data_IF_209333645340
#
_entry.id   IF_209333645340
#
_cell.length_a   1.000
_cell.length_b   1.000
_cell.length_c   1.000
_cell.angle_alpha   90.00
_cell.angle_beta   90.00
_cell.angle_gamma   90.00
#
_symmetry.space_group_name_H-M   'P 1'
#
loop_
_entity.id
_entity.type
_entity.pdbx_description
1 polymer ?
#
# COMPACT_ATOMS: atom_id res chain seq x y z
N UNK A 1 -1.32 -27.15 -17.87
CA UNK A 1 -1.28 -25.47 -16.42
C UNK A 1 -1.65 -27.00 -15.39
N UNK A 2 -0.32 -25.63 -14.62
CA UNK A 2 0.01 -25.57 -13.11
C UNK A 2 -1.50 -25.24 -12.71
N UNK A 3 -1.90 -26.07 -11.72
CA UNK A 3 -2.98 -25.54 -11.10
C UNK A 3 -2.57 -25.09 -10.01
N UNK A 4 -2.60 -24.05 -9.59
CA UNK A 4 -2.39 -22.96 -8.47
C UNK A 4 -3.74 -22.95 -7.73
N UNK A 5 -3.17 -23.38 -7.00
CA UNK A 5 -4.25 -23.60 -5.55
C UNK A 5 -3.81 -22.06 -4.30
N UNK A 6 -4.36 -20.86 -5.03
CA UNK A 6 -4.02 -19.84 -4.34
C UNK A 6 -4.96 -19.90 -2.96
N UNK A 7 -4.58 -19.35 -1.53
CA UNK A 7 -5.51 -19.46 -0.82
C UNK A 7 -4.98 -18.11 -0.08
N UNK A 8 -6.07 -17.25 0.58
CA UNK A 8 -5.68 -16.02 1.41
C UNK A 8 -5.84 -16.55 2.77
N UNK A 9 -4.80 -15.89 3.50
CA UNK A 9 -4.54 -15.75 5.02
C UNK A 9 -4.60 -14.03 5.37
N UNK A 10 -5.03 -13.84 6.92
CA UNK A 10 -5.05 -12.84 7.27
C UNK A 10 -3.45 -12.50 8.02
N UNK A 11 -2.90 -11.75 7.91
CA UNK A 11 -1.53 -11.61 8.32
C UNK A 11 -2.12 -10.84 9.88
N UNK A 12 -0.94 -11.45 10.81
CA UNK A 12 -1.13 -11.16 12.82
C UNK A 12 0.40 -10.79 13.26
N UNK A 13 0.28 -9.92 13.79
CA UNK A 13 1.47 -9.56 14.55
C UNK A 13 2.55 -10.81 14.72
N UNK A 14 1.76 -11.99 15.13
CA UNK A 14 2.19 -13.83 15.46
C UNK A 14 3.45 -13.67 14.37
N UNK A 15 2.89 -13.43 12.92
CA UNK A 15 3.11 -13.96 11.65
C UNK A 15 3.41 -12.94 11.01
N UNK A 16 4.05 -11.92 11.35
CA UNK A 16 3.93 -10.49 10.10
C UNK A 16 5.29 -10.63 9.95
N UNK A 17 6.62 -11.52 10.46
CA UNK A 17 7.56 -11.96 9.32
C UNK A 17 7.61 -12.89 8.07
N UNK A 18 6.51 -13.30 8.09
CA UNK A 18 5.83 -13.92 6.98
C UNK A 18 5.90 -13.08 5.45
N UNK A 19 5.91 -12.35 5.63
CA UNK A 19 5.60 -10.96 4.80
C UNK A 19 6.70 -10.11 4.50
N UNK A 20 7.52 -10.53 5.29
CA UNK A 20 8.89 -9.49 5.44
C UNK A 20 9.70 -9.36 4.16
N UNK A 21 10.37 -10.57 3.08
CA UNK A 21 10.71 -10.66 2.18
C UNK A 21 10.10 -10.34 1.07
N UNK A 22 8.79 -10.00 0.74
CA UNK A 22 7.73 -9.56 0.03
C UNK A 22 7.48 -7.92 0.23
N UNK A 23 7.85 -7.37 1.50
CA UNK A 23 8.04 -6.39 1.56
C UNK A 23 9.22 -5.07 1.45
N UNK A 24 10.48 -6.21 1.18
CA UNK A 24 11.82 -5.50 1.02
C UNK A 24 12.00 -5.73 -0.83
N UNK A 25 11.01 -7.23 -1.35
CA UNK A 25 11.15 -7.27 -2.48
C UNK A 25 9.83 -6.09 -3.12
N UNK A 26 8.96 -5.59 -2.43
CA UNK A 26 8.35 -4.57 -3.01
C UNK A 26 9.27 -3.39 -3.16
N UNK A 27 10.31 -2.72 -2.25
CA UNK A 27 10.84 -2.04 -1.80
C UNK A 27 12.24 -1.78 -3.60
N UNK A 28 12.69 -2.49 -3.38
CA UNK A 28 13.60 -3.01 -4.52
C UNK A 28 12.88 -2.96 -6.04
N UNK A 29 11.44 -3.41 -6.10
CA UNK A 29 10.81 -3.35 -7.26
C UNK A 29 10.57 -1.84 -7.96
N UNK A 30 9.75 -0.97 -6.86
CA UNK A 30 9.10 0.41 -6.91
C UNK A 30 10.79 1.59 -6.92
N UNK A 31 12.09 1.03 -6.51
CA UNK A 31 13.21 1.64 -6.99
C UNK A 31 13.77 1.59 -8.18
N UNK A 32 13.91 0.34 -8.85
CA UNK A 32 13.85 -0.33 -10.18
C UNK A 32 13.03 0.74 -10.93
N UNK A 33 11.73 1.20 -10.48
CA UNK A 33 10.81 1.25 -11.45
C UNK A 33 11.03 3.14 -11.58
N UNK A 34 11.74 3.77 -10.28
CA UNK A 34 11.61 5.28 -9.96
C UNK A 34 12.55 5.77 -10.93
N UNK A 35 12.51 6.93 -11.61
CA UNK A 35 12.74 8.03 -12.62
C UNK A 35 12.73 9.24 -12.00
N UNK A 36 12.24 9.10 -10.63
CA UNK A 36 12.53 10.57 -9.95
C UNK A 36 12.95 10.04 -8.22
N UNK A 37 14.17 10.31 -7.89
CA UNK A 37 14.53 10.09 -6.69
C UNK A 37 14.60 8.54 -5.98
N UNK A 38 15.00 7.76 -7.19
CA UNK A 38 15.13 6.01 -6.51
C UNK A 38 15.73 5.84 -5.52
N UNK A 39 16.74 6.93 -4.99
CA UNK A 39 17.57 6.90 -3.98
C UNK A 39 16.66 6.94 -2.56
N UNK A 40 15.95 7.52 -2.76
CA UNK A 40 14.84 7.67 -1.58
C UNK A 40 14.30 6.31 -0.66
N UNK A 41 14.03 5.06 -1.78
CA UNK A 41 14.37 3.80 -1.65
C UNK A 41 15.32 3.14 -0.87
N UNK A 42 16.24 3.71 -0.74
CA UNK A 42 17.27 3.00 -0.40
C UNK A 42 17.98 2.82 1.29
N UNK A 43 16.80 3.81 1.98
CA UNK A 43 16.62 3.43 3.39
C UNK A 43 15.23 3.13 3.72
N UNK A 44 14.54 2.24 2.81
CA UNK A 44 13.16 1.60 2.55
C UNK A 44 13.56 0.20 2.51
N UNK A 45 12.75 -0.34 4.00
CA UNK A 45 12.21 -1.81 4.54
C UNK A 45 11.46 -1.99 5.37
N UNK A 46 11.14 -3.62 4.79
CA UNK A 46 10.05 -3.92 6.56
C UNK A 46 10.57 -3.44 7.95
N UNK A 47 11.27 -3.22 8.18
CA UNK A 47 11.49 -2.60 9.40
C UNK A 47 11.50 -0.55 9.82
N UNK A 48 12.04 -0.45 8.38
CA UNK A 48 12.09 1.00 8.64
C UNK A 48 10.89 2.16 7.97
N UNK A 49 10.28 0.84 7.44
CA UNK A 49 8.49 1.97 6.99
C UNK A 49 7.54 1.03 7.51
N UNK A 50 7.55 -0.60 6.89
CA UNK A 50 5.91 -1.21 7.52
C UNK A 50 5.53 -1.10 9.16
N UNK A 51 6.99 -1.73 9.92
CA UNK A 51 7.02 -1.53 11.35
C UNK A 51 6.22 -0.59 11.80
N UNK A 52 7.16 0.94 11.49
CA UNK A 52 6.65 2.45 12.11
C UNK A 52 5.13 2.24 11.87
N UNK A 53 4.89 2.22 10.18
CA UNK A 53 3.38 2.41 9.67
C UNK A 53 2.55 1.80 10.62
N UNK A 54 2.52 0.38 10.85
CA UNK A 54 1.84 -0.40 11.96
C UNK A 54 1.84 0.29 13.04
N UNK A 55 2.64 1.20 13.59
CA UNK A 55 2.98 1.72 14.98
C UNK A 55 2.25 2.69 14.89
N UNK A 56 1.81 3.93 13.94
CA UNK A 56 1.42 5.08 13.56
C UNK A 56 -0.14 5.05 13.46
N UNK A 57 -0.55 3.30 13.15
CA UNK A 57 -2.15 2.97 12.56
C UNK A 57 -2.71 2.63 13.83
N UNK A 58 -4.19 3.38 14.04
CA UNK A 58 -5.24 2.68 14.76
C UNK A 58 -5.26 1.51 14.74
N UNK A 59 -5.84 1.09 13.00
CA UNK A 59 -5.76 -0.31 12.85
C UNK A 59 -5.23 -0.97 11.77
N UNK A 60 -4.73 -1.78 11.63
CA UNK A 60 -3.71 -2.93 10.55
C UNK A 60 -4.91 -4.43 10.02
N UNK A 61 -4.38 -4.08 8.63
CA UNK A 61 -4.98 -5.05 7.39
C UNK A 61 -4.40 -5.45 6.63
N UNK A 62 -3.58 -7.00 6.83
CA UNK A 62 -2.68 -7.52 6.26
C UNK A 62 -3.10 -8.75 5.72
N UNK A 63 -3.53 -8.80 4.38
CA UNK A 63 -3.85 -10.37 3.86
C UNK A 63 -2.45 -10.36 2.68
N UNK A 64 -2.25 -12.13 2.96
CA UNK A 64 -1.52 -12.78 2.04
C UNK A 64 -2.15 -13.88 0.78
N UNK A 65 -1.82 -13.80 -0.25
CA UNK A 65 -1.80 -14.61 -1.13
C UNK A 65 -0.70 -15.65 -0.84
N UNK A 66 -0.83 -16.44 -0.93
CA UNK A 66 -0.44 -18.23 -0.89
C UNK A 66 -0.45 -18.94 -1.65
N UNK A 67 0.75 -19.72 -2.10
CA UNK A 67 0.60 -20.84 -2.96
C UNK A 67 1.75 -21.81 -2.25
N UNK A 68 1.49 -22.75 -2.30
CA UNK A 68 2.14 -24.33 -1.68
C UNK A 68 3.23 -23.60 -0.10
N UNK A 69 2.36 -23.18 0.35
CA UNK A 69 2.98 -22.44 1.67
C UNK A 69 3.97 -21.25 1.56
N UNK A 70 3.95 -20.89 0.23
CA UNK A 70 4.69 -19.41 0.04
C UNK A 70 3.86 -18.46 -0.34
N UNK A 71 4.56 -17.43 0.25
CA UNK A 71 3.73 -15.93 0.01
C UNK A 71 4.22 -15.43 -1.18
N UNK A 72 2.97 -15.27 -2.16
CA UNK A 72 3.52 -15.06 -3.72
C UNK A 72 3.05 -13.52 -3.59
N UNK A 73 2.13 -12.72 -3.14
CA UNK A 73 1.71 -11.59 -3.09
C UNK A 73 1.30 -10.76 -1.61
N UNK A 74 0.54 -9.61 -1.19
CA UNK A 74 0.21 -9.17 -0.16
C UNK A 74 -0.50 -7.62 -0.39
N UNK A 75 -1.21 -7.24 0.53
CA UNK A 75 -1.92 -6.02 0.64
C UNK A 75 -1.62 -6.10 2.05
N UNK A 76 -1.50 -4.51 2.01
CA UNK A 76 -1.78 -3.80 3.75
C UNK A 76 -2.36 -2.60 3.64
N UNK A 77 -3.33 -2.41 4.68
CA UNK A 77 -4.32 -1.23 4.64
C UNK A 77 -4.12 -1.04 6.07
N UNK A 78 -4.66 0.25 5.82
CA UNK A 78 -4.58 0.75 7.72
C UNK A 78 -5.71 1.73 7.48
N UNK A 79 -6.01 2.05 9.20
CA UNK A 79 -6.84 3.18 9.35
C UNK A 79 -6.09 4.09 10.31
N UNK A 80 -5.77 5.26 9.95
CA UNK A 80 -4.76 6.19 11.07
C UNK A 80 -5.51 7.57 11.07
N UNK A 81 -4.66 8.14 11.83
CA UNK A 81 -5.07 9.76 12.20
C UNK A 81 -4.90 10.47 11.01
N UNK A 82 -5.49 11.74 10.26
CA UNK A 82 -5.25 11.99 9.23
C UNK A 82 -3.34 12.83 9.43
N UNK A 83 -3.20 13.75 11.07
CA UNK A 83 -2.33 14.17 11.07
C UNK A 83 -0.88 12.81 10.90
N UNK A 84 -1.14 12.06 10.79
CA UNK A 84 0.08 10.87 10.51
C UNK A 84 1.03 11.07 8.93
N UNK A 85 -0.04 11.58 8.67
CA UNK A 85 0.80 12.11 7.19
C UNK A 85 0.98 13.87 6.86
N UNK A 86 1.10 14.48 8.18
CA UNK A 86 1.45 15.67 8.28
C UNK A 86 2.83 16.32 7.89
N UNK A 87 3.83 15.17 7.65
CA UNK A 87 5.23 15.80 6.97
C UNK A 87 5.81 14.61 7.47
N UNK A 88 6.30 13.71 6.11
CA UNK A 88 7.74 13.07 6.22
C UNK A 88 6.86 11.48 5.71
N UNK A 89 7.71 10.81 4.87
CA UNK A 89 7.44 9.42 4.43
C UNK A 89 8.87 8.53 5.36
N UNK A 90 8.38 7.40 5.27
CA UNK A 90 9.71 7.26 5.88
C UNK A 90 11.00 7.52 6.53
N UNK A 91 11.65 7.87 5.83
CA UNK A 91 13.03 8.87 6.22
C UNK A 91 13.01 10.17 5.70
N UNK A 92 12.04 10.47 4.12
CA UNK A 92 12.28 11.39 3.74
C UNK A 92 11.29 13.08 4.72
N UNK A 93 11.35 14.03 4.33
CA UNK A 93 10.44 15.18 5.19
C UNK A 93 9.90 15.85 3.69
N UNK A 94 8.79 15.85 4.24
CA UNK A 94 7.94 16.48 2.89
C UNK A 94 7.06 17.30 3.81
N UNK A 95 5.99 18.49 3.15
CA UNK A 95 5.29 18.56 3.35
C UNK A 95 3.58 17.04 3.47
N UNK A 96 2.69 17.80 4.16
CA UNK A 96 1.53 17.01 4.26
C UNK A 96 1.27 16.46 3.14
N UNK A 97 0.99 15.50 3.14
CA UNK A 97 0.51 14.27 2.13
C UNK A 97 -0.83 14.84 1.48
N UNK A 98 -1.82 15.73 2.39
CA UNK A 98 -2.82 15.92 1.24
C UNK A 98 -3.64 17.45 1.87
N UNK A 99 -4.01 17.86 1.50
CA UNK A 99 -4.76 19.17 2.42
C UNK A 99 -5.70 18.35 3.27
N UNK A 100 -5.47 18.57 4.23
CA UNK A 100 -6.32 18.39 5.99
C UNK A 100 -7.65 18.64 5.95
N UNK A 101 -7.95 19.96 5.09
CA UNK A 101 -8.98 21.03 5.30
C UNK A 101 -10.57 19.94 4.44
N UNK A 102 -9.70 19.57 3.33
CA UNK A 102 -10.21 18.72 2.08
C UNK A 102 -11.05 17.22 3.18
N UNK A 103 -10.13 16.98 4.34
CA UNK A 103 -10.99 15.42 4.55
C UNK A 103 -11.65 15.78 6.07
N UNK A 104 -12.80 15.07 6.07
CA UNK A 104 -13.82 15.99 7.20
C UNK A 104 -13.86 15.16 8.16
N UNK A 105 -12.57 13.35 8.10
CA UNK A 105 -12.87 12.90 9.22
C UNK A 105 -11.53 13.40 9.93
N UNK A 106 -11.48 12.80 11.40
CA UNK A 106 -9.69 12.94 11.73
C UNK A 106 -9.23 11.78 11.30
N UNK A 107 -9.65 10.39 11.43
CA UNK A 107 -9.22 9.48 10.79
C UNK A 107 -9.17 9.42 9.20
N UNK A 108 -8.54 8.54 8.71
CA UNK A 108 -8.53 8.27 6.78
C UNK A 108 -7.93 6.68 6.94
N UNK A 109 -8.59 6.34 5.51
CA UNK A 109 -8.27 5.19 5.24
C UNK A 109 -6.81 4.97 4.51
N UNK A 110 -6.63 3.95 4.34
CA UNK A 110 -5.14 3.69 3.16
C UNK A 110 -4.70 2.68 2.61
N UNK A 111 -4.79 2.18 1.68
CA UNK A 111 -4.22 1.17 1.20
C UNK A 111 -2.40 1.11 0.92
N UNK A 112 -1.73 1.02 1.96
CA UNK A 112 -0.93 1.44 2.02
C UNK A 112 0.71 0.36 1.24
N UNK A 113 0.67 -0.75 1.51
CA UNK A 113 1.23 -1.67 0.37
C UNK A 113 0.30 -2.64 -0.15
N UNK A 114 1.07 -2.62 -1.55
CA UNK A 114 0.58 -3.75 -2.49
C UNK A 114 1.19 -4.54 -3.31
N UNK A 115 1.56 -5.97 -3.56
CA UNK A 115 2.90 -6.35 -4.14
C UNK A 115 2.31 -7.88 -4.28
N UNK A 116 2.48 -7.93 -5.68
CA UNK A 116 2.79 -9.66 -5.88
C UNK A 116 3.61 -10.09 -6.77
N UNK A 117 4.25 -11.23 -6.61
CA UNK A 117 5.53 -11.77 -7.16
C UNK A 117 5.63 -11.78 -8.96
N UNK A 118 6.42 -11.32 -9.91
CA UNK A 118 5.78 -11.20 -11.44
C UNK A 118 5.40 -12.36 -11.99
N UNK A 119 5.52 -13.61 -11.17
CA UNK A 119 4.91 -14.55 -11.98
C UNK A 119 3.38 -14.91 -11.95
N UNK A 120 3.22 -14.35 -10.69
CA UNK A 120 1.46 -14.22 -10.04
C UNK A 120 0.99 -13.35 -10.73
N UNK A 121 1.37 -12.07 -11.60
CA UNK A 121 0.88 -11.05 -12.00
C UNK A 121 -0.53 -11.49 -12.98
N UNK A 122 -1.45 -10.68 -13.33
CA UNK A 122 -2.53 -11.34 -14.24
C UNK A 122 -3.47 -12.42 -14.00
N UNK A 123 -3.10 -13.20 -12.77
CA UNK A 123 -3.91 -14.07 -12.55
C UNK A 123 -5.11 -13.79 -11.47
N UNK A 124 -5.45 -12.34 -11.22
CA UNK A 124 -6.50 -12.55 -10.47
C UNK A 124 -6.26 -12.29 -8.95
N UNK A 125 -5.61 -12.40 -8.74
CA UNK A 125 -4.68 -12.60 -7.67
C UNK A 125 -4.29 -10.75 -6.84
N UNK A 126 -4.22 -9.97 -7.46
CA UNK A 126 -4.11 -8.55 -7.40
C UNK A 126 -6.01 -8.37 -6.98
N UNK A 127 -6.70 -8.42 -8.22
CA UNK A 127 -8.11 -7.95 -7.99
C UNK A 127 -8.94 -8.83 -6.42
N UNK A 128 -8.26 -10.17 -5.96
CA UNK A 128 -8.86 -10.44 -4.72
C UNK A 128 -8.22 -9.63 -3.91
N UNK A 129 -7.45 -9.38 -3.50
CA UNK A 129 -6.00 -8.57 -2.43
C UNK A 129 -6.82 -7.04 -2.39
N UNK A 130 -6.96 -6.86 -3.41
CA UNK A 130 -7.76 -5.35 -3.90
C UNK A 130 -9.42 -5.52 -3.02
N UNK A 131 -10.12 -6.33 -3.60
CA UNK A 131 -11.58 -6.26 -2.89
C UNK A 131 -11.25 -7.11 -1.58
N UNK A 132 -10.78 -7.26 -0.70
CA UNK A 132 -10.27 -8.32 0.53
C UNK A 132 -10.07 -6.67 1.34
N UNK A 133 -9.19 -6.30 0.99
CA UNK A 133 -8.48 -4.95 1.26
C UNK A 133 -9.49 -3.46 1.28
N UNK A 134 -10.53 -3.39 0.25
CA UNK A 134 -11.23 -2.70 0.32
C UNK A 134 -13.03 -2.87 1.18
N UNK A 135 -12.79 -4.29 1.18
CA UNK A 135 -14.38 -4.34 1.95
C UNK A 135 -13.64 -4.09 3.98
N UNK A 136 -12.51 -4.44 4.05
CA UNK A 136 -12.07 -3.73 5.23
C UNK A 136 -12.45 -2.71 5.67
N UNK A 137 -11.36 -1.87 4.70
CA UNK A 137 -11.71 -0.17 4.93
C UNK A 137 -13.04 0.41 4.86
N UNK A 138 -14.01 -0.40 3.81
CA UNK A 138 -15.33 0.22 4.29
C UNK A 138 -15.86 -0.05 5.05
N UNK A 139 -15.64 -0.99 5.47
CA UNK A 139 -16.16 -1.82 7.33
C UNK A 139 -16.12 -0.32 7.91
N UNK A 140 -15.24 0.65 8.02
CA UNK A 140 -15.40 1.35 8.53
C UNK A 140 -16.26 2.65 8.13
N UNK A 141 -17.55 2.50 8.80
CA UNK A 141 -18.32 3.65 8.27
C UNK A 141 -17.82 5.35 8.33
N UNK A 142 -17.31 5.51 9.25
CA UNK A 142 -16.96 6.62 9.66
C UNK A 142 -16.42 7.52 8.69
N UNK A 143 -15.03 6.11 8.07
CA UNK A 143 -13.63 6.16 7.51
C UNK A 143 -14.85 7.18 5.63
N UNK A 144 -14.56 8.21 5.37
CA UNK A 144 -15.06 8.46 3.94
C UNK A 144 -14.20 8.59 3.46
N UNK A 145 -12.68 8.90 3.77
CA UNK A 145 -11.24 9.49 2.60
C UNK A 145 -10.50 8.07 2.93
N UNK A 146 -10.03 7.34 1.13
CA UNK A 146 -9.69 6.35 1.36
C UNK A 146 -8.35 6.92 0.55
N UNK A 147 -6.67 6.58 0.69
CA UNK A 147 -5.90 7.10 -0.39
C UNK A 147 -5.47 5.75 -0.44
N UNK A 148 -4.37 6.07 -1.67
CA UNK A 148 -3.25 5.19 -2.00
C UNK A 148 -2.39 6.08 -2.84
N UNK A 149 -1.06 5.99 -2.09
CA UNK A 149 0.09 6.48 -2.75
C UNK A 149 1.50 5.56 -3.74
N UNK A 150 0.85 5.83 -4.59
CA UNK A 150 1.92 5.61 -6.03
C UNK A 150 3.29 6.27 -5.86
N UNK A 151 4.23 5.35 -6.14
CA UNK A 151 5.13 5.58 -6.23
C UNK A 151 5.50 6.28 -8.12
N UNK A 152 6.25 7.00 -8.58
CA UNK A 152 7.04 7.88 -9.89
C UNK A 152 7.44 6.00 -10.74
N UNK A 153 7.24 5.81 -11.99
CA UNK A 153 7.41 5.14 -12.81
C UNK A 153 6.48 3.53 -12.68
N UNK A 154 5.55 3.52 -11.47
CA UNK A 154 4.72 2.53 -11.15
C UNK A 154 3.81 2.11 -11.95
N UNK A 155 3.54 2.84 -13.60
CA UNK A 155 2.41 2.71 -14.03
C UNK A 155 1.30 1.74 -14.11
N UNK A 156 1.55 0.68 -14.11
CA UNK A 156 1.01 -0.70 -13.82
C UNK A 156 0.05 -0.55 -12.52
N UNK A 157 0.62 -0.11 -11.36
CA UNK A 157 -0.12 0.04 -10.57
C UNK A 157 -1.05 0.96 -10.33
N UNK A 158 -0.58 2.65 -11.15
CA UNK A 158 -1.25 3.61 -11.16
C UNK A 158 -2.44 2.99 -11.94
N UNK A 159 -2.06 2.30 -13.56
CA UNK A 159 -3.39 2.26 -13.99
C UNK A 159 -4.73 1.05 -13.74
N UNK A 160 -4.33 0.19 -12.91
CA UNK A 160 -5.06 -0.89 -11.89
C UNK A 160 -5.76 -0.30 -10.89
N UNK A 161 -4.95 1.07 -9.94
CA UNK A 161 -6.19 1.61 -8.85
C UNK A 161 -7.22 2.95 -9.53
N UNK A 162 -6.84 3.48 -10.72
CA UNK A 162 -7.58 4.13 -11.82
C UNK A 162 -8.90 3.13 -12.17
N UNK A 163 -8.22 2.39 -12.70
CA UNK A 163 -9.66 1.39 -13.13
C UNK A 163 -10.43 0.97 -11.97
N UNK A 164 -10.22 0.80 -10.62
CA UNK A 164 -11.19 0.50 -9.78
C UNK A 164 -11.46 1.68 -8.77
N UNK A 165 -11.50 2.64 -9.71
CA UNK A 165 -12.35 3.75 -9.09
C UNK A 165 -11.88 4.88 -8.43
N UNK A 166 -10.38 4.72 -8.14
CA UNK A 166 -9.59 5.86 -7.93
C UNK A 166 -9.10 6.97 -8.52
N UNK A 167 -9.03 8.06 -8.04
CA UNK A 167 -8.79 9.01 -8.84
C UNK A 167 -7.42 9.76 -8.41
N UNK A 168 -7.06 10.59 -9.32
CA UNK A 168 -5.71 11.30 -9.30
C UNK A 168 -5.81 12.78 -8.48
N UNK A 169 -5.48 12.69 -7.66
CA UNK A 169 -6.16 14.15 -6.64
C UNK A 169 -4.70 14.91 -7.09
N UNK A 170 -3.28 14.81 -6.51
CA UNK A 170 -1.80 15.43 -7.00
C UNK A 170 -1.02 14.45 -6.99
N UNK A 171 0.38 15.44 -6.92
CA UNK A 171 1.94 14.85 -6.83
C UNK A 171 2.48 15.37 -5.36
N UNK A 172 3.41 14.67 -4.45
CA UNK A 172 4.66 15.48 -3.38
C UNK A 172 5.54 14.99 -3.93
N UNK A 173 6.92 15.59 -2.74
CA UNK A 173 8.22 15.29 -3.71
C UNK A 173 8.34 15.69 -4.84
N UNK A 174 8.32 16.65 -5.82
CA UNK A 174 8.34 16.41 -6.28
C UNK A 174 8.19 15.51 -8.36
N UNK A 175 6.88 14.80 -7.63
CA UNK A 175 6.31 13.97 -8.36
C UNK A 175 7.18 12.13 -7.78
N UNK A 176 7.80 12.27 -6.88
CA UNK A 176 8.42 10.82 -6.67
C UNK A 176 6.83 9.81 -6.51
N UNK A 177 5.83 10.74 -5.35
CA UNK A 177 4.35 9.95 -5.30
C UNK A 177 3.52 11.00 -5.56
N UNK A 178 2.59 9.57 -6.56
CA UNK A 178 1.32 10.41 -6.71
C UNK A 178 -0.23 9.77 -5.85
N UNK A 179 -0.21 10.90 -5.58
CA UNK A 179 -1.71 10.54 -4.31
C UNK A 179 -2.90 10.27 -4.98
N UNK A 180 -3.66 9.19 -4.72
CA UNK A 180 -5.12 8.49 -5.15
C UNK A 180 -5.74 9.03 -4.01
N UNK A 181 -7.25 9.33 -4.51
CA UNK A 181 -8.03 9.30 -3.49
C UNK A 181 -9.64 8.69 -4.21
N UNK A 182 -10.24 8.21 -3.08
CA UNK A 182 -11.52 7.35 -3.64
C UNK A 182 -12.86 8.39 -3.87
N UNK A 183 -12.43 9.63 -3.72
CA UNK A 183 -13.35 10.87 -4.77
C UNK A 183 -13.08 11.82 -5.19
#
# INVERSE_FOLDING_TARGET
>A
MIDVSIHYEIVTEDNIFSIKELCNDLMTYQKSKANIHPEFFDNMSFETRMIPSMKSSKENYIVAAIDDNQVVGYAYSTIAPKTTYSGGFATLQCDAFFDFDSVKTDDVGCLSQFFIKDNYRNTGIGTELFNMSMKWLKSFEEISDLFIFVSNGNDNALKFYINKGFKVSHQILDGFITVLRNR
#
